data_IF_982917767823
#
_entry.id   IF_982917767823
#
_cell.length_a   1.000
_cell.length_b   1.000
_cell.length_c   1.000
_cell.angle_alpha   90.00
_cell.angle_beta   90.00
_cell.angle_gamma   90.00
#
_symmetry.space_group_name_H-M   'P 1'
#
loop_
_entity.id
_entity.type
_entity.pdbx_description
1 polymer ?
#
# COMPACT_ATOMS: atom_id res chain seq x y z
N UNK A 1 -2.86 -29.67 -21.70
CA UNK A 1 -2.32 -29.72 -20.34
C UNK A 1 -2.73 -30.13 -19.57
N UNK A 2 -3.11 -31.26 -18.70
CA UNK A 2 -3.29 -31.75 -17.44
C UNK A 2 -3.10 -31.16 -16.11
N UNK A 3 -3.33 -30.09 -15.84
CA UNK A 3 -2.99 -30.36 -14.25
C UNK A 3 -1.81 -30.42 -13.33
N UNK A 4 -1.13 -28.88 -13.74
CA UNK A 4 0.22 -28.65 -13.18
C UNK A 4 -0.25 -28.10 -11.69
N UNK A 5 0.04 -28.29 -10.52
CA UNK A 5 -0.12 -27.71 -9.49
C UNK A 5 0.03 -26.41 -8.95
N UNK A 6 -1.09 -25.33 -9.07
CA UNK A 6 -0.70 -24.05 -8.54
C UNK A 6 -0.28 -24.23 -7.11
N UNK A 7 0.73 -23.82 -6.75
CA UNK A 7 1.33 -23.36 -5.56
C UNK A 7 1.10 -21.57 -5.40
N UNK A 8 0.96 -20.85 -4.29
CA UNK A 8 0.89 -19.60 -4.34
C UNK A 8 2.67 -19.32 -3.13
N UNK A 9 3.05 -18.07 -3.43
CA UNK A 9 4.17 -17.48 -2.26
C UNK A 9 3.98 -16.26 -2.25
N UNK A 10 4.04 -15.70 -0.53
CA UNK A 10 3.97 -14.23 -0.71
C UNK A 10 5.09 -13.57 -0.11
N UNK A 11 5.45 -12.82 -0.82
CA UNK A 11 6.67 -12.19 -1.07
C UNK A 11 6.33 -10.58 -0.94
N UNK A 12 7.56 -9.53 0.13
CA UNK A 12 7.63 -9.10 0.13
C UNK A 12 9.03 -8.36 -0.46
N UNK A 13 9.62 -7.52 -0.61
CA UNK A 13 11.15 -7.02 -1.18
C UNK A 13 11.00 -5.61 -0.86
N UNK A 14 12.08 -5.39 0.34
CA UNK A 14 12.48 -4.72 0.54
C UNK A 14 13.38 -3.69 -0.54
N UNK A 15 13.34 -2.71 -1.03
CA UNK A 15 14.18 -2.25 -2.20
C UNK A 15 14.76 -1.81 -1.75
N UNK A 16 16.37 -1.01 -1.75
CA UNK A 16 17.24 -0.16 -1.20
C UNK A 16 17.22 0.90 -1.83
N UNK A 17 16.63 1.07 -3.27
CA UNK A 17 16.34 2.27 -3.62
C UNK A 17 15.58 3.25 -3.30
N UNK A 18 14.68 2.48 -2.58
CA UNK A 18 13.43 3.07 -1.94
C UNK A 18 13.50 3.36 -0.55
N UNK A 19 14.12 2.06 -0.19
CA UNK A 19 14.38 2.61 1.76
C UNK A 19 15.68 3.03 2.34
N UNK A 20 16.96 2.87 1.27
CA UNK A 20 17.85 3.55 2.07
C UNK A 20 18.88 4.37 1.53
N UNK A 21 18.57 4.80 -0.17
CA UNK A 21 19.32 5.14 -1.54
C UNK A 21 19.29 6.88 -0.83
N UNK A 22 19.95 7.32 -0.44
CA UNK A 22 19.94 8.96 -0.27
C UNK A 22 19.71 10.24 -1.55
N UNK A 23 18.63 10.92 -2.11
CA UNK A 23 18.60 11.33 -2.57
C UNK A 23 19.07 13.30 -2.23
N UNK A 24 19.78 13.52 -3.15
CA UNK A 24 20.15 14.83 -3.80
C UNK A 24 19.08 15.49 -4.24
N UNK A 25 18.65 16.74 -3.24
CA UNK A 25 17.84 17.85 -4.15
C UNK A 25 18.52 18.91 -4.56
N UNK A 26 17.86 19.15 -5.82
CA UNK A 26 18.59 20.57 -6.51
C UNK A 26 18.48 21.57 -5.49
N UNK A 27 19.32 22.27 -5.17
CA UNK A 27 19.69 23.50 -4.70
C UNK A 27 19.94 23.14 -2.92
N UNK A 28 19.81 22.14 -1.92
CA UNK A 28 20.04 21.32 -1.36
C UNK A 28 21.42 20.99 -0.73
N UNK A 29 22.52 21.50 -0.09
CA UNK A 29 23.92 20.98 0.11
C UNK A 29 24.08 19.52 0.33
N UNK A 30 22.86 19.10 1.40
CA UNK A 30 22.93 17.60 2.38
C UNK A 30 21.57 16.66 1.79
N UNK A 31 22.57 15.53 1.18
CA UNK A 31 21.09 14.42 1.02
C UNK A 31 20.49 14.07 1.83
N UNK A 32 19.48 13.56 1.32
CA UNK A 32 18.34 13.38 2.46
C UNK A 32 17.69 11.34 2.18
N UNK A 33 17.67 11.16 2.77
CA UNK A 33 16.56 9.77 2.63
C UNK A 33 15.54 9.36 1.89
N UNK A 34 15.30 8.66 1.20
CA UNK A 34 14.81 8.53 0.02
C UNK A 34 13.33 8.33 1.13
N UNK A 35 13.34 7.18 2.18
CA UNK A 35 12.39 6.94 3.34
C UNK A 35 13.44 7.38 4.14
N UNK A 36 12.70 8.01 5.61
CA UNK A 36 12.99 8.34 7.06
C UNK A 36 13.47 6.83 7.86
N UNK A 37 13.98 6.75 8.84
CA UNK A 37 13.80 5.47 9.37
C UNK A 37 12.46 5.43 10.37
N UNK A 38 11.26 6.35 10.30
CA UNK A 38 10.29 6.25 10.87
C UNK A 38 9.58 5.71 10.05
N UNK A 39 9.75 6.03 8.71
CA UNK A 39 8.80 5.39 7.77
C UNK A 39 9.17 4.19 7.91
N UNK A 40 10.24 3.69 7.09
CA UNK A 40 10.73 2.33 7.42
C UNK A 40 10.39 1.54 8.50
N UNK A 41 10.45 1.56 9.65
CA UNK A 41 10.25 1.52 10.91
C UNK A 41 8.19 1.02 10.72
N UNK A 42 7.67 1.81 10.30
CA UNK A 42 6.05 1.40 10.10
C UNK A 42 5.82 0.66 9.03
N UNK A 43 6.59 0.80 8.04
CA UNK A 43 6.46 0.03 6.87
C UNK A 43 7.01 -1.33 7.67
N UNK A 44 8.48 -1.65 8.05
CA UNK A 44 8.66 -2.98 9.02
C UNK A 44 7.81 -3.70 9.59
N UNK A 45 6.93 -3.06 10.18
CA UNK A 45 5.82 -3.24 11.55
C UNK A 45 4.95 -4.15 10.69
N UNK A 46 4.52 -3.39 9.43
CA UNK A 46 3.47 -3.41 8.64
C UNK A 46 3.17 -4.84 8.00
N UNK A 47 4.60 -4.97 7.44
CA UNK A 47 5.33 -6.34 6.89
C UNK A 47 5.13 -7.43 7.86
N UNK A 48 5.85 -7.22 9.52
CA UNK A 48 5.60 -8.07 9.87
C UNK A 48 4.08 -8.65 10.70
N UNK A 49 3.22 -7.69 10.54
CA UNK A 49 1.87 -8.03 11.06
C UNK A 49 1.23 -8.77 9.44
N UNK A 50 1.42 -8.36 8.64
CA UNK A 50 1.23 -9.41 7.19
C UNK A 50 1.99 -10.65 7.40
N UNK A 51 2.88 -10.82 7.71
CA UNK A 51 3.61 -11.76 8.18
C UNK A 51 2.68 -13.03 8.79
N UNK A 52 2.52 -12.52 9.95
CA UNK A 52 1.93 -12.96 11.10
C UNK A 52 0.42 -13.26 10.69
N UNK A 53 -0.36 -12.29 10.30
CA UNK A 53 -2.08 -12.03 9.20
C UNK A 53 -1.82 -14.02 8.76
N UNK A 54 -1.07 -14.01 7.74
CA UNK A 54 -0.62 -14.97 6.71
C UNK A 54 -0.50 -16.14 6.96
N UNK A 55 0.07 -16.43 8.47
CA UNK A 55 0.46 -17.81 8.72
C UNK A 55 -0.39 -18.43 9.84
N UNK A 56 -1.20 -17.27 10.66
CA UNK A 56 -2.15 -17.45 11.78
C UNK A 56 -3.41 -17.95 10.39
N UNK A 57 -4.04 -17.20 9.27
CA UNK A 57 -5.62 -17.18 8.67
C UNK A 57 -5.00 -18.48 7.99
N UNK A 58 -3.58 -18.30 7.22
CA UNK A 58 -3.71 -19.53 5.67
C UNK A 58 -2.41 -20.38 5.68
N UNK A 59 -1.89 -20.07 7.10
CA UNK A 59 -0.96 -21.55 6.86
C UNK A 59 0.32 -20.98 6.42
N UNK A 60 0.32 -19.85 5.54
CA UNK A 60 1.72 -19.69 4.44
C UNK A 60 2.46 -18.77 5.41
N UNK A 61 3.65 -19.03 4.90
CA UNK A 61 4.88 -18.11 4.68
C UNK A 61 5.12 -16.99 3.92
N UNK A 62 5.07 -15.65 4.84
CA UNK A 62 5.34 -14.64 4.60
C UNK A 62 7.14 -14.53 3.66
N UNK A 63 7.76 -14.44 2.41
CA UNK A 63 9.09 -14.77 2.31
C UNK A 63 9.04 -13.16 1.82
N UNK A 64 10.20 -12.46 2.91
CA UNK A 64 11.14 -11.37 2.93
C UNK A 64 12.69 -11.35 2.09
N UNK A 65 12.80 -10.43 1.54
CA UNK A 65 13.89 -10.16 0.41
C UNK A 65 14.43 -8.69 0.60
N UNK A 66 15.77 -8.67 1.00
CA UNK A 66 15.96 -7.04 0.89
C UNK A 66 16.98 -6.67 -0.32
N UNK A 67 16.67 -5.85 -1.27
CA UNK A 67 17.24 -6.04 -2.82
C UNK A 67 16.36 -5.59 -4.07
N UNK A 68 16.76 -5.39 -5.24
CA UNK A 68 15.38 -4.98 -6.10
C UNK A 68 14.56 -6.65 -6.01
N UNK A 69 13.40 -5.59 -6.68
CA UNK A 69 12.30 -6.38 -6.28
C UNK A 69 12.28 -7.86 -7.53
N UNK A 70 12.99 -7.27 -8.61
CA UNK A 70 12.89 -7.98 -9.82
C UNK A 70 14.24 -9.13 -9.75
N UNK A 71 14.61 -9.10 -9.08
CA UNK A 71 15.88 -10.10 -8.58
C UNK A 71 15.67 -10.81 -7.52
N UNK A 72 15.11 -10.45 -6.55
CA UNK A 72 14.06 -11.20 -5.29
C UNK A 72 12.97 -12.03 -5.64
N UNK A 73 12.05 -11.59 -7.13
CA UNK A 73 11.17 -12.80 -7.60
C UNK A 73 11.17 -13.72 -8.05
N UNK A 74 12.67 -13.60 -9.02
CA UNK A 74 12.96 -14.19 -10.20
C UNK A 74 13.97 -15.62 -9.46
N UNK A 75 14.45 -14.77 -8.66
CA UNK A 75 15.35 -15.70 -7.43
C UNK A 75 14.50 -16.66 -6.79
N UNK A 76 13.43 -16.27 -6.22
CA UNK A 76 12.33 -17.15 -5.14
C UNK A 76 11.90 -18.15 -5.98
N UNK A 77 11.40 -18.10 -7.34
CA UNK A 77 10.58 -18.64 -8.26
C UNK A 77 12.12 -19.78 -8.61
N UNK A 78 12.72 -19.61 -9.25
CA UNK A 78 14.44 -20.37 -9.03
C UNK A 78 14.17 -21.07 -7.79
N UNK A 79 14.44 -20.78 -7.02
CA UNK A 79 14.66 -21.56 -5.68
C UNK A 79 13.74 -22.36 -4.91
N UNK A 80 12.01 -22.20 -5.44
CA UNK A 80 11.28 -23.28 -5.19
C UNK A 80 10.59 -24.14 -6.60
N UNK A 81 11.97 -24.18 -7.80
CA UNK A 81 11.98 -24.96 -8.56
C UNK A 81 10.28 -24.59 -9.79
N UNK A 82 10.02 -23.66 -10.01
CA UNK A 82 8.83 -23.59 -10.66
C UNK A 82 9.15 -22.71 -11.74
N UNK A 83 9.06 -23.61 -13.36
CA UNK A 83 9.04 -24.00 -14.44
C UNK A 83 8.04 -22.36 -14.84
N UNK A 84 7.40 -22.56 -14.67
CA UNK A 84 6.22 -21.49 -14.99
C UNK A 84 5.78 -20.83 -14.29
N UNK A 85 5.29 -19.68 -13.70
CA UNK A 85 4.91 -18.80 -12.75
C UNK A 85 4.06 -17.35 -13.29
N UNK A 86 3.30 -17.00 -12.26
CA UNK A 86 3.00 -15.67 -12.46
C UNK A 86 2.97 -15.03 -11.22
N UNK A 87 3.49 -13.70 -11.60
CA UNK A 87 4.06 -12.15 -10.40
C UNK A 87 2.01 -11.44 -10.75
N UNK A 88 1.80 -11.84 -9.44
CA UNK A 88 0.26 -10.55 -8.91
C UNK A 88 0.75 -9.52 -8.30
N UNK A 89 0.23 -8.26 -8.86
CA UNK A 89 0.38 -7.18 -7.90
C UNK A 89 -0.46 -6.14 -7.81
N UNK A 90 -0.51 -5.18 -7.35
CA UNK A 90 -1.18 -3.66 -7.96
C UNK A 90 -0.21 -3.24 -8.87
N UNK A 91 -1.21 -2.15 -9.77
CA UNK A 91 -0.45 -1.35 -10.73
C UNK A 91 0.06 0.02 -9.91
N UNK A 92 1.30 0.94 -9.71
CA UNK A 92 1.32 2.11 -9.31
C UNK A 92 1.55 2.63 -10.42
N UNK A 93 1.43 4.05 -9.79
CA UNK A 93 1.22 5.14 -10.71
C UNK A 93 2.50 6.66 -10.87
N UNK A 94 3.51 5.88 -9.94
CA UNK A 94 4.27 7.04 -9.93
C UNK A 94 6.04 6.46 -10.90
N UNK A 95 6.87 7.12 -11.11
CA UNK A 95 7.57 7.31 -12.07
C UNK A 95 8.76 6.07 -12.03
N UNK A 96 8.97 6.06 -10.42
CA UNK A 96 9.97 4.86 -10.54
C UNK A 96 9.55 3.55 -10.00
N UNK A 97 7.95 4.10 -9.36
CA UNK A 97 7.15 2.31 -9.68
C UNK A 97 7.10 2.02 -10.77
N UNK A 98 6.25 2.19 -11.68
CA UNK A 98 6.57 2.76 -13.32
C UNK A 98 7.59 1.55 -13.66
N UNK A 99 8.89 2.36 -13.80
CA UNK A 99 10.38 1.34 -13.43
C UNK A 99 10.58 0.52 -13.44
N UNK A 100 10.11 0.52 -12.14
CA UNK A 100 10.56 -1.15 -11.12
C UNK A 100 9.78 -2.31 -11.81
N UNK A 101 8.18 -1.74 -11.90
CA UNK A 101 7.01 -2.77 -12.61
C UNK A 101 7.94 -3.16 -14.65
N UNK A 102 8.22 -2.00 -15.14
CA UNK A 102 9.02 -2.73 -15.63
C UNK A 102 10.05 -3.72 -16.00
N UNK A 103 10.87 -3.27 -15.05
CA UNK A 103 11.96 -4.44 -15.24
C UNK A 103 11.79 -5.85 -14.28
N UNK A 104 10.58 -5.62 -13.61
CA UNK A 104 9.84 -7.17 -13.34
C UNK A 104 9.18 -7.99 -14.20
N UNK A 105 8.61 -7.08 -15.15
CA UNK A 105 8.16 -7.76 -16.05
C UNK A 105 9.08 -8.53 -17.35
N UNK A 106 10.19 -7.38 -17.54
CA UNK A 106 10.92 -7.97 -18.12
C UNK A 106 11.92 -9.09 -18.17
N UNK A 107 12.29 -9.21 -16.43
CA UNK A 107 13.08 -10.14 -15.73
C UNK A 107 11.92 -11.34 -15.52
N UNK A 108 10.55 -11.72 -15.73
CA UNK A 108 9.73 -12.52 -15.23
C UNK A 108 9.35 -13.37 -16.58
N UNK A 109 9.78 -12.07 -17.63
CA UNK A 109 9.35 -13.18 -19.13
C UNK A 109 10.74 -13.48 -19.58
N UNK A 110 11.79 -13.40 -18.90
CA UNK A 110 13.38 -14.22 -18.94
C UNK A 110 13.15 -15.46 -18.77
N UNK A 111 12.24 -15.33 -17.47
CA UNK A 111 13.06 -16.58 -16.62
C UNK A 111 11.42 -17.50 -16.73
N UNK A 112 10.52 -17.35 -17.76
CA UNK A 112 9.18 -18.51 -17.46
C UNK A 112 8.02 -18.03 -17.07
N UNK A 113 8.08 -16.64 -16.49
CA UNK A 113 7.37 -15.96 -15.56
C UNK A 113 6.23 -14.82 -16.51
N UNK A 114 5.36 -14.56 -15.98
CA UNK A 114 4.29 -13.67 -16.54
C UNK A 114 4.10 -12.12 -15.11
N UNK A 115 4.08 -11.16 -15.66
CA UNK A 115 3.76 -10.22 -14.86
C UNK A 115 2.34 -9.75 -15.23
N UNK A 116 1.58 -10.27 -14.02
CA UNK A 116 -0.20 -9.53 -13.48
C UNK A 116 -0.14 -8.71 -12.86
N UNK A 117 -0.54 -7.27 -13.91
CA UNK A 117 -0.96 -5.88 -12.87
C UNK A 117 -1.91 -5.23 -12.75
N UNK A 118 -2.93 -5.09 -11.72
CA UNK A 118 -4.20 -4.07 -12.13
C UNK A 118 -4.06 -3.40 -10.62
N UNK A 119 -5.65 -2.55 -11.10
CA UNK A 119 -5.72 -1.59 -10.30
C UNK A 119 -5.84 -1.79 -8.61
N UNK A 120 -5.94 -3.66 -8.22
CA UNK A 120 -6.68 -3.26 -7.51
C UNK A 120 -7.66 -2.96 -6.62
N UNK A 121 -7.44 -2.55 -5.21
CA UNK A 121 -8.76 -1.66 -4.72
C UNK A 121 -7.85 -0.57 -3.75
N UNK A 122 -6.75 0.08 -4.16
CA UNK A 122 -5.54 1.04 -3.85
C UNK A 122 -6.89 2.93 -3.42
N UNK A 123 -7.86 2.78 -4.91
CA UNK A 123 -8.35 4.06 -5.13
C UNK A 123 -10.00 4.07 -4.25
N UNK A 124 -10.55 4.51 -3.92
CA UNK A 124 -11.91 4.55 -3.73
C UNK A 124 -12.68 4.04 -4.77
N UNK A 125 -12.84 4.90 -6.01
CA UNK A 125 -13.38 5.28 -7.57
C UNK A 125 -12.27 4.47 -8.28
N UNK A 126 -12.84 3.14 -8.11
CA UNK A 126 -12.24 2.39 -9.70
C UNK A 126 -12.45 3.34 -10.67
N UNK A 127 -10.88 2.99 -11.50
CA UNK A 127 -10.75 3.56 -12.65
C UNK A 127 -11.64 3.22 -13.56
N UNK A 128 -11.46 2.21 -14.18
CA UNK A 128 -12.76 1.44 -14.96
C UNK A 128 -13.72 1.44 -14.77
N UNK A 129 -14.24 1.66 -13.56
CA UNK A 129 -15.88 2.12 -13.12
C UNK A 129 -16.10 3.82 -13.46
N UNK A 130 -14.67 4.82 -13.22
CA UNK A 130 -14.89 6.07 -14.04
C UNK A 130 -15.10 6.09 -15.26
N UNK A 131 -14.36 5.17 -15.58
CA UNK A 131 -14.92 5.08 -17.48
C UNK A 131 -15.81 4.69 -18.16
N UNK A 132 -16.42 3.74 -17.26
CA UNK A 132 -17.75 3.43 -17.63
C UNK A 132 -19.09 4.25 -16.99
N UNK A 133 -19.01 4.90 -15.85
CA UNK A 133 -19.71 5.62 -15.65
C UNK A 133 -19.98 6.80 -16.48
N UNK A 134 -18.54 7.61 -16.81
CA UNK A 134 -18.59 8.78 -16.65
C UNK A 134 -18.39 9.42 -18.39
N UNK A 135 -17.88 8.19 -19.23
CA UNK A 135 -17.08 7.93 -20.84
C UNK A 135 -16.22 8.59 -21.15
N UNK A 136 -15.58 8.51 -19.94
CA UNK A 136 -13.69 9.59 -20.16
C UNK A 136 -13.03 7.95 -19.41
N UNK A 137 -11.91 7.94 -19.93
CA UNK A 137 -10.78 7.46 -19.42
C UNK A 137 -9.64 8.19 -18.97
N UNK A 138 -9.64 7.77 -17.45
CA UNK A 138 -9.04 8.81 -16.48
C UNK A 138 -7.45 8.92 -16.87
N UNK A 139 -7.04 8.01 -17.73
CA UNK A 139 -5.89 8.54 -18.27
C UNK A 139 -5.47 9.22 -19.44
N UNK A 140 -6.53 9.42 -20.00
CA UNK A 140 -6.61 10.64 -21.18
C UNK A 140 -7.58 11.77 -20.68
N UNK A 141 -8.25 11.56 -19.83
CA UNK A 141 -8.85 13.26 -19.34
C UNK A 141 -8.61 13.24 -17.87
N UNK A 142 -8.18 14.36 -16.91
CA UNK A 142 -8.47 14.55 -15.96
C UNK A 142 -9.90 14.70 -15.49
N UNK A 143 -9.74 14.16 -14.32
CA UNK A 143 -11.61 13.65 -13.14
C UNK A 143 -11.31 13.88 -12.19
N UNK A 144 -12.29 14.53 -11.63
CA UNK A 144 -11.98 15.40 -10.39
C UNK A 144 -13.27 14.09 -9.86
N UNK A 145 -12.87 13.34 -8.94
CA UNK A 145 -14.01 12.68 -7.49
C UNK A 145 -14.83 13.97 -6.98
N UNK A 146 -14.39 14.80 -6.57
CA UNK A 146 -15.39 15.51 -5.75
C UNK A 146 -16.50 16.10 -6.80
N UNK A 147 -16.56 15.60 -8.12
CA UNK A 147 -17.78 16.19 -8.83
C UNK A 147 -18.68 15.07 -8.94
N UNK A 148 -18.00 13.77 -8.48
CA UNK A 148 -18.81 12.65 -8.30
C UNK A 148 -20.54 12.49 -7.95
N UNK A 149 -20.53 13.55 -6.84
CA UNK A 149 -21.82 13.34 -7.17
C UNK A 149 -22.49 14.51 -7.57
N UNK A 150 -24.02 14.33 -8.23
CA UNK A 150 -24.76 15.52 -9.38
C UNK A 150 -25.47 16.30 -8.27
N UNK A 151 -26.18 16.43 -7.31
CA UNK A 151 -26.23 17.59 -6.46
C UNK A 151 -25.26 17.59 -5.35
N UNK A 152 -25.84 18.65 -4.51
CA UNK A 152 -24.90 19.10 -3.35
C UNK A 152 -25.79 18.08 -2.04
N UNK A 153 -25.04 17.18 -1.28
CA UNK A 153 -26.05 16.54 -0.10
C UNK A 153 -26.59 15.14 -1.12
N UNK A 154 -26.39 14.75 -2.49
CA UNK A 154 -26.30 13.02 -2.46
C UNK A 154 -25.49 12.39 -2.23
N UNK A 155 -26.23 11.48 -1.11
CA UNK A 155 -25.64 10.15 -0.24
C UNK A 155 -24.46 9.44 -1.40
N UNK A 156 -24.89 8.61 -2.33
CA UNK A 156 -24.42 8.26 -3.60
C UNK A 156 -23.42 8.78 -4.82
N UNK A 157 -22.58 7.99 -4.97
CA UNK A 157 -21.55 9.31 -6.24
C UNK A 157 -22.28 8.19 -7.47
N UNK A 158 -22.18 8.73 -8.73
CA UNK A 158 -22.75 8.29 -9.81
C UNK A 158 -21.54 7.21 -10.35
N UNK A 159 -20.04 7.11 -9.50
CA UNK A 159 -19.37 6.55 -10.05
C UNK A 159 -19.15 5.18 -8.58
N UNK A 160 -19.40 3.69 -8.71
CA UNK A 160 -20.16 3.40 -8.01
C UNK A 160 -18.29 3.05 -6.88
N UNK A 161 -18.65 3.23 -5.48
CA UNK A 161 -17.52 2.32 -4.73
C UNK A 161 -17.88 1.15 -4.42
N UNK A 162 -16.70 0.24 -5.23
CA UNK A 162 -16.93 -0.94 -5.55
C UNK A 162 -17.05 -2.15 -4.36
N UNK A 163 -17.92 -3.43 -3.94
CA UNK A 163 -17.35 -3.74 -2.49
C UNK A 163 -16.44 -4.06 -2.63
N UNK A 164 -16.20 -4.38 -1.07
CA UNK A 164 -14.88 -5.55 -0.89
C UNK A 164 -14.57 -6.85 -0.98
N UNK A 165 -13.21 -6.78 -0.68
CA UNK A 165 -13.02 -8.07 -1.33
C UNK A 165 -12.73 -8.95 -0.12
N UNK A 166 -13.48 -9.72 0.66
CA UNK A 166 -13.22 -10.91 1.46
C UNK A 166 -12.13 -11.56 1.60
N UNK A 167 -11.89 -11.36 2.63
CA UNK A 167 -10.13 -11.80 2.92
C UNK A 167 -10.43 -13.18 2.66
N UNK A 168 -9.44 -13.94 2.33
CA UNK A 168 -9.30 -15.49 2.15
C UNK A 168 -9.49 -16.07 3.36
N UNK A 169 -10.92 -16.73 3.52
CA UNK A 169 -11.21 -17.69 5.27
C UNK A 169 -10.29 -18.56 5.53
N UNK A 170 -10.07 -18.52 6.81
CA UNK A 170 -9.29 -19.52 7.63
C UNK A 170 -9.42 -21.09 6.69
N UNK A 171 -8.30 -22.14 6.40
CA UNK A 171 -8.68 -22.98 5.40
C UNK A 171 -8.94 -22.97 4.57
N UNK A 172 -8.79 -21.74 3.69
CA UNK A 172 -8.92 -21.58 1.99
C UNK A 172 -8.26 -22.37 1.30
N UNK A 173 -8.77 -23.48 1.06
CA UNK A 173 -7.99 -23.85 -0.61
C UNK A 173 -8.26 -22.88 -1.81
N UNK A 174 -7.29 -22.79 -2.15
CA UNK A 174 -7.18 -22.41 -3.71
C UNK A 174 -7.73 -22.59 -4.47
N UNK A 175 -8.38 -22.20 -5.90
CA UNK A 175 -8.65 -23.43 -6.48
C UNK A 175 -8.26 -24.19 -7.08
N UNK A 176 -6.54 -24.47 -6.70
CA UNK A 176 -6.48 -25.37 -6.57
C UNK A 176 -6.78 -26.75 -6.07
N UNK A 177 -7.71 -27.49 -6.85
CA UNK A 177 -8.19 -28.46 -6.04
C UNK A 177 -7.49 -29.94 -5.90
N UNK A 178 -6.35 -29.69 -6.57
CA UNK A 178 -5.36 -30.87 -6.13
C UNK A 178 -3.66 -30.40 -4.84
N UNK A 179 -4.22 -29.67 -4.11
CA UNK A 179 -2.77 -29.48 -2.98
C UNK A 179 -3.80 -29.23 -1.61
N UNK A 180 -3.79 -29.89 -0.29
CA UNK A 180 -3.99 -29.67 0.96
C UNK A 180 -3.48 -28.34 1.19
N UNK A 181 -1.98 -27.91 0.53
CA UNK A 181 -1.70 -26.67 1.14
C UNK A 181 -0.88 -25.65 -0.26
N UNK A 182 -2.34 -24.92 -0.21
CA UNK A 182 -1.96 -24.10 -1.57
C UNK A 182 -0.94 -22.57 -1.56
N UNK A 183 -0.48 -22.69 -0.35
CA UNK A 183 0.97 -21.50 -0.45
C UNK A 183 1.88 -22.05 0.59
N UNK A 184 2.90 -21.93 -0.42
CA UNK A 184 4.49 -22.31 0.48
C UNK A 184 4.04 -21.96 2.00
N UNK A 185 4.83 -22.92 3.05
CA UNK A 185 4.76 -22.45 4.10
C UNK A 185 5.92 -24.01 4.80
N UNK A 186 6.48 -24.05 6.11
CA UNK A 186 7.13 -24.60 7.06
C UNK A 186 8.75 -23.97 6.22
N UNK A 187 9.30 -23.10 5.38
CA UNK A 187 10.21 -22.97 4.59
C UNK A 187 11.24 -22.33 6.43
N UNK A 188 12.55 -23.17 6.19
CA UNK A 188 13.98 -22.38 6.96
C UNK A 188 14.03 -21.04 7.23
N UNK A 189 13.94 -20.67 8.17
CA UNK A 189 14.39 -18.95 8.30
C UNK A 189 15.10 -18.55 7.67
N UNK A 190 16.56 -19.11 7.20
CA UNK A 190 17.17 -18.41 6.22
C UNK A 190 16.70 -18.36 4.63
N UNK A 191 16.28 -19.30 4.50
CA UNK A 191 15.44 -19.12 3.11
C UNK A 191 14.40 -18.35 2.84
N UNK A 192 13.56 -18.24 4.57
CA UNK A 192 12.30 -16.77 4.20
C UNK A 192 12.88 -16.02 4.47
N UNK A 193 13.61 -15.63 5.43
CA UNK A 193 14.01 -14.38 5.92
C UNK A 193 15.44 -14.20 5.86
N UNK A 194 16.43 -14.53 5.17
CA UNK A 194 18.11 -14.57 4.71
C UNK A 194 18.27 -13.82 6.00
N UNK A 195 17.83 -12.02 6.18
CA UNK A 195 18.13 -10.66 6.91
C UNK A 195 17.33 -10.88 8.46
N UNK A 196 16.60 -12.18 9.03
CA UNK A 196 15.91 -12.05 9.77
C UNK A 196 15.01 -10.94 10.38
N UNK A 197 14.73 -9.82 9.39
CA UNK A 197 14.12 -8.90 9.35
C UNK A 197 12.57 -9.13 10.19
N UNK A 198 12.00 -10.79 10.07
CA UNK A 198 10.50 -11.00 10.79
C UNK A 198 11.08 -11.02 12.16
N UNK A 199 11.49 -11.27 12.81
CA UNK A 199 12.51 -11.72 14.20
C UNK A 199 13.12 -10.79 14.98
N UNK A 200 13.94 -10.51 14.09
CA UNK A 200 15.03 -9.27 14.79
C UNK A 200 14.29 -7.91 15.72
N UNK A 201 14.80 -7.47 16.92
CA UNK A 201 14.33 -6.55 17.19
C UNK A 201 14.32 -5.36 15.87
N UNK A 202 13.61 -4.52 16.70
CA UNK A 202 13.07 -3.52 15.31
C UNK A 202 13.86 -2.61 14.84
N UNK A 203 15.02 -2.27 15.64
CA UNK A 203 15.77 -0.80 15.65
C UNK A 203 17.10 -1.99 14.80
N UNK A 204 17.57 -3.07 15.57
CA UNK A 204 18.19 -3.59 14.52
C UNK A 204 17.60 -4.87 13.47
N UNK A 205 16.61 -4.61 13.04
CA UNK A 205 16.58 -4.82 11.53
C UNK A 205 16.34 -3.72 10.79
N UNK A 206 15.82 -2.42 11.03
CA UNK A 206 16.40 -0.82 10.54
C UNK A 206 17.92 -0.99 10.00
N UNK A 207 18.75 -1.56 11.30
CA UNK A 207 20.04 -1.23 10.54
C UNK A 207 20.45 -2.45 9.64
N UNK A 208 19.85 -3.64 9.41
CA UNK A 208 20.36 -4.43 8.13
C UNK A 208 19.22 -4.09 7.27
N UNK A 209 18.78 -2.77 7.44
CA UNK A 209 18.32 -2.39 6.12
C UNK A 209 18.59 -0.96 5.57
N UNK A 210 20.22 -1.11 6.40
CA UNK A 210 20.99 -0.22 5.72
C UNK A 210 20.51 1.57 6.75
N UNK A 211 19.86 1.49 7.56
CA UNK A 211 20.22 2.81 8.44
C UNK A 211 21.31 2.55 8.97
N UNK A 212 21.62 3.91 9.63
CA UNK A 212 22.63 4.01 10.71
C UNK A 212 21.65 3.67 12.12
N UNK A 213 23.05 3.36 13.09
CA UNK A 213 22.23 3.07 14.81
C UNK A 213 21.14 4.36 14.85
N UNK A 214 22.34 5.44 14.88
CA UNK A 214 21.31 6.94 15.31
C UNK A 214 20.04 7.05 14.91
N UNK A 215 19.85 7.08 13.60
CA UNK A 215 18.54 7.10 12.63
C UNK A 215 17.33 5.78 13.27
N UNK A 216 18.42 4.30 13.54
CA UNK A 216 17.27 3.07 13.54
C UNK A 216 16.62 3.55 15.02
N UNK A 217 17.61 4.20 16.16
CA UNK A 217 17.59 3.93 17.39
C UNK A 217 16.31 5.38 17.83
N UNK A 218 16.64 6.51 16.87
CA UNK A 218 15.64 7.52 16.78
C UNK A 218 14.30 7.16 16.24
N UNK A 219 13.91 6.51 15.48
CA UNK A 219 12.91 6.09 14.86
C UNK A 219 12.30 4.90 15.66
N UNK A 220 12.56 4.44 16.46
CA UNK A 220 12.26 3.16 17.36
C UNK A 220 11.67 3.84 18.99
N UNK A 221 12.12 4.95 19.33
CA UNK A 221 11.77 6.05 20.48
C UNK A 221 10.89 6.38 20.21
N UNK A 222 10.32 6.51 21.54
CA UNK A 222 8.69 7.55 21.27
C UNK A 222 9.44 8.41 21.81
N UNK A 223 8.03 9.75 20.97
CA UNK A 223 8.31 11.10 21.33
C UNK A 223 6.83 11.42 21.67
N UNK A 224 7.11 11.79 23.32
CA UNK A 224 6.07 12.03 24.48
C UNK A 224 4.74 13.06 23.43
N UNK A 225 5.24 14.00 22.55
CA UNK A 225 4.71 14.51 21.96
C UNK A 225 4.04 14.32 20.57
N UNK A 226 4.46 13.54 20.23
CA UNK A 226 3.78 12.53 18.98
C UNK A 226 2.33 12.46 18.96
N UNK A 227 1.31 13.02 17.92
CA UNK A 227 -0.17 12.57 17.99
C UNK A 227 -0.67 11.30 18.53
N UNK A 228 -0.02 10.99 17.88
CA UNK A 228 -0.11 8.67 18.06
C UNK A 228 1.11 8.24 18.29
N UNK A 229 1.29 7.27 18.91
CA UNK A 229 2.53 6.03 18.82
C UNK A 229 2.00 5.45 17.98
N UNK A 230 2.05 5.67 16.40
CA UNK A 230 2.00 4.76 15.54
C UNK A 230 2.23 3.61 14.95
N UNK A 231 2.10 2.82 14.87
CA UNK A 231 2.31 1.09 14.35
C UNK A 231 1.97 0.51 13.06
N UNK A 232 2.91 0.08 12.51
CA UNK A 232 2.46 -0.31 11.26
C UNK A 232 1.67 -1.37 11.12
N UNK A 233 0.67 -1.78 10.28
CA UNK A 233 0.22 -3.03 10.22
C UNK A 233 -1.64 -2.97 10.26
N UNK A 234 -2.53 -3.77 9.34
CA UNK A 234 -3.54 -3.47 9.55
C UNK A 234 -4.56 -3.80 10.42
N UNK A 235 -4.11 -4.21 11.51
CA UNK A 235 -5.01 -4.69 12.59
C UNK A 235 -4.62 -3.24 13.42
N UNK A 236 -3.53 -2.83 13.29
CA UNK A 236 -3.39 -1.61 13.95
C UNK A 236 -4.24 -0.20 13.34
N UNK A 237 -4.00 -0.01 12.09
CA UNK A 237 -4.80 0.69 11.22
C UNK A 237 -6.68 0.36 11.53
N UNK A 238 -6.80 -0.54 11.27
CA UNK A 238 -8.31 -0.91 11.72
C UNK A 238 -8.95 -0.57 12.82
N UNK A 239 -8.00 -1.31 14.18
CA UNK A 239 -8.70 -0.57 15.62
C UNK A 239 -7.77 1.63 15.54
N UNK A 240 -7.17 1.87 14.62
CA UNK A 240 -7.56 3.24 14.55
C UNK A 240 -8.49 3.69 14.51
N UNK A 241 -9.39 3.45 12.88
CA UNK A 241 -10.32 3.88 12.59
C UNK A 241 -11.39 3.51 13.24
N UNK A 242 -11.60 2.35 13.82
CA UNK A 242 -12.62 1.92 15.01
C UNK A 242 -12.85 3.31 15.85
N UNK A 243 -11.85 2.90 16.78
CA UNK A 243 -11.77 4.22 17.81
C UNK A 243 -12.30 5.48 17.37
N UNK A 244 -11.45 6.20 15.89
CA UNK A 244 -11.65 7.51 15.63
C UNK A 244 -13.04 7.68 15.24
N UNK A 245 -14.13 6.55 14.86
CA UNK A 245 -15.33 6.60 14.66
C UNK A 245 -15.97 6.63 15.66
N UNK A 246 -15.50 6.26 16.69
CA UNK A 246 -16.31 6.16 18.25
C UNK A 246 -15.97 7.41 18.67
N UNK A 247 -14.79 8.11 18.65
CA UNK A 247 -14.38 9.37 19.44
C UNK A 247 -14.10 10.86 19.11
N UNK A 248 -13.80 10.85 17.43
CA UNK A 248 -13.55 11.97 17.21
C UNK A 248 -14.74 12.00 15.63
N UNK A 249 -15.33 11.11 14.63
CA UNK A 249 -15.42 11.55 13.48
C UNK A 249 -16.86 12.09 13.72
N UNK A 250 -18.10 12.51 14.92
CA UNK A 250 -18.89 13.28 14.91
C UNK A 250 -18.50 14.89 14.78
N UNK A 251 -17.74 14.96 15.37
CA UNK A 251 -16.94 16.56 15.24
C UNK A 251 -15.90 16.67 13.98
N UNK A 252 -15.89 16.16 13.31
CA UNK A 252 -14.81 16.68 12.51
C UNK A 252 -14.60 17.41 11.57
N UNK A 253 -15.55 17.47 11.33
CA UNK A 253 -15.62 18.87 10.31
C UNK A 253 -15.10 20.20 11.16
N UNK A 254 -15.83 20.55 12.48
CA UNK A 254 -15.55 21.39 13.38
C UNK A 254 -14.07 21.58 13.66
N UNK A 255 -13.21 20.01 14.05
CA UNK A 255 -12.13 19.63 14.69
C UNK A 255 -10.92 19.78 13.71
N UNK A 256 -11.31 19.72 12.73
CA UNK A 256 -9.80 19.15 11.64
C UNK A 256 -8.79 20.12 11.44
N UNK A 257 -9.00 21.02 11.52
CA UNK A 257 -7.92 22.34 11.73
C UNK A 257 -7.46 22.13 12.76
N UNK A 258 -7.40 21.28 14.18
CA UNK A 258 -6.69 21.10 15.02
C UNK A 258 -4.83 20.51 14.57
N UNK A 259 -3.95 21.10 15.92
CA UNK A 259 -2.94 20.56 15.21
C UNK A 259 -2.54 19.50 16.74
N UNK A 260 -3.00 19.53 17.68
CA UNK A 260 -2.61 18.82 19.29
C UNK A 260 -4.13 17.98 19.27
N UNK A 261 -2.76 16.76 19.59
CA UNK A 261 -3.97 15.61 20.50
C UNK A 261 -3.99 14.62 19.11
N UNK A 262 -4.35 13.58 19.27
CA UNK A 262 -4.84 12.36 18.44
C UNK A 262 -6.11 12.62 17.77
N UNK A 263 -7.43 13.27 18.23
CA UNK A 263 -8.03 13.51 18.19
C UNK A 263 -9.00 14.23 17.44
N UNK A 264 -8.09 15.56 17.00
CA UNK A 264 -8.65 16.31 15.78
C UNK A 264 -9.01 15.81 14.57
N UNK A 265 -8.10 14.70 14.27
CA UNK A 265 -8.59 14.10 12.57
C UNK A 265 -8.49 12.01 12.68
N UNK A 266 -8.36 11.60 11.48
CA UNK A 266 -8.58 10.22 11.60
C UNK A 266 -7.18 9.84 11.97
N UNK A 267 -6.27 10.72 11.60
CA UNK A 267 -4.65 10.35 12.10
C UNK A 267 -4.59 8.82 10.93
N UNK A 268 -5.40 8.53 9.55
CA UNK A 268 -5.72 7.10 9.02
C UNK A 268 -4.33 7.20 7.87
N UNK A 269 -3.60 8.18 7.56
CA UNK A 269 -3.10 8.21 6.40
C UNK A 269 -1.94 7.56 6.64
N UNK A 270 -1.07 7.16 7.85
CA UNK A 270 0.15 6.23 6.97
C UNK A 270 -0.36 4.61 6.84
N UNK A 271 -1.11 3.86 7.28
CA UNK A 271 -2.09 3.21 6.97
C UNK A 271 -2.77 3.22 5.56
N UNK A 272 -3.43 4.20 5.21
CA UNK A 272 -4.02 4.19 3.51
C UNK A 272 -2.83 4.17 2.74
N UNK A 273 -1.25 4.66 3.23
CA UNK A 273 -0.39 5.23 2.45
C UNK A 273 0.05 4.08 1.61
N UNK A 274 0.69 2.78 2.87
CA UNK A 274 0.96 1.58 2.94
C UNK A 274 0.06 0.56 2.47
N UNK A 275 -1.24 0.79 1.99
CA UNK A 275 -2.16 0.12 1.83
C UNK A 275 -2.74 -0.98 3.21
N UNK A 276 -2.58 -0.67 4.45
CA UNK A 276 -2.86 -1.72 5.76
C UNK A 276 -4.17 -1.45 5.77
N UNK A 277 -4.84 -0.27 4.92
CA UNK A 277 -6.23 0.14 5.24
C UNK A 277 -7.09 0.60 4.01
N UNK A 278 -7.64 -0.06 3.79
CA UNK A 278 -8.24 0.45 1.91
C UNK A 278 -8.96 1.77 1.94
N UNK A 279 -9.35 2.29 1.09
CA UNK A 279 -10.44 3.60 1.51
C UNK A 279 -11.55 3.16 1.10
N UNK A 280 -12.15 1.85 0.74
CA UNK A 280 -13.71 1.17 0.74
C UNK A 280 -13.91 0.87 1.85
N UNK A 281 -12.77 0.45 2.99
CA UNK A 281 -12.79 -0.19 4.18
C UNK A 281 -13.68 1.65 4.90
N UNK A 282 -12.80 2.29 4.99
CA UNK A 282 -13.05 3.60 5.63
C UNK A 282 -14.46 4.31 5.11
N UNK A 283 -14.59 4.25 3.83
CA UNK A 283 -15.91 5.22 3.23
C UNK A 283 -16.95 3.86 3.86
N UNK A 284 -17.02 2.43 3.55
CA UNK A 284 -18.14 1.98 4.20
C UNK A 284 -18.28 1.90 5.96
N UNK A 285 -17.72 1.93 6.45
CA UNK A 285 -17.07 1.93 8.15
C UNK A 285 -17.74 3.49 8.29
N UNK A 286 -17.49 4.22 7.46
CA UNK A 286 -18.05 6.19 7.67
C UNK A 286 -19.77 6.28 7.45
N UNK A 287 -20.00 5.35 6.62
CA UNK A 287 -21.14 5.75 5.95
C UNK A 287 -21.76 4.84 6.66
N UNK A 288 -21.60 3.46 7.45
CA UNK A 288 -22.04 2.98 8.54
C UNK A 288 -22.49 3.57 9.30
N UNK A 289 -22.22 4.69 10.38
CA UNK A 289 -22.37 5.45 11.11
C UNK A 289 -23.62 6.27 10.80
N UNK A 290 -23.53 6.70 10.09
CA UNK A 290 -24.82 7.29 9.34
C UNK A 290 -24.41 8.60 7.96
N UNK A 291 -25.20 9.79 7.54
CA UNK A 291 -24.62 10.81 6.84
C UNK A 291 -25.30 12.02 7.60
N UNK A 292 -23.74 12.87 7.67
CA UNK A 292 -24.12 14.07 8.26
C UNK A 292 -22.81 14.56 7.79
N UNK A 293 -22.51 16.35 8.24
CA UNK A 293 -21.23 16.96 7.83
C UNK A 293 -20.29 16.41 7.63
N UNK A 294 -20.09 15.82 9.01
CA UNK A 294 -18.54 15.14 9.38
C UNK A 294 -18.09 13.96 8.48
N UNK A 295 -19.29 12.74 8.34
CA UNK A 295 -18.94 11.72 7.81
C UNK A 295 -18.99 12.11 6.05
N UNK A 296 -19.50 13.03 5.61
CA UNK A 296 -19.40 13.57 3.98
C UNK A 296 -18.15 14.52 4.07
N UNK A 297 -17.45 14.93 4.72
CA UNK A 297 -16.22 15.32 4.54
C UNK A 297 -15.45 14.72 4.64
N UNK A 298 -15.09 13.68 5.65
CA UNK A 298 -13.89 12.68 5.69
C UNK A 298 -14.48 11.84 4.28
N UNK A 299 -15.44 11.98 4.23
CA UNK A 299 -15.43 11.19 2.36
C UNK A 299 -14.66 11.91 1.06
N UNK A 300 -15.48 13.46 1.33
CA UNK A 300 -14.78 14.19 0.18
C UNK A 300 -13.17 14.51 0.37
N UNK A 301 -12.91 13.86 1.78
CA UNK A 301 -10.83 13.88 1.52
C UNK A 301 -10.23 13.00 1.58
N UNK A 302 -11.55 11.61 1.13
CA UNK A 302 -10.74 10.34 0.43
C UNK A 302 -10.69 10.98 -0.92
N UNK A 303 -11.73 11.71 -1.49
CA UNK A 303 -11.92 11.98 -2.93
C UNK A 303 -10.63 12.82 -3.16
N UNK A 304 -10.22 13.67 -2.07
CA UNK A 304 -8.88 14.33 -2.46
C UNK A 304 -8.25 13.58 -2.82
N UNK A 305 -7.78 12.66 -1.83
CA UNK A 305 -6.50 11.61 -1.97
C UNK A 305 -7.04 10.82 -3.62
N UNK A 306 -7.85 10.15 -4.11
CA UNK A 306 -7.90 9.74 -5.51
C UNK A 306 -7.77 10.68 -6.59
N UNK A 307 -8.16 12.44 -6.60
CA UNK A 307 -7.75 13.16 -7.06
C UNK A 307 -6.22 13.39 -7.56
N UNK A 308 -5.82 13.08 -6.33
CA UNK A 308 -4.41 13.52 -6.51
C UNK A 308 -3.78 11.97 -7.37
N UNK A 309 -4.14 10.53 -7.08
CA UNK A 309 -3.74 9.24 -7.79
C UNK A 309 -4.01 10.11 -9.21
N UNK A 310 -5.37 10.88 -9.65
CA UNK A 310 -5.80 10.51 -11.21
C UNK A 310 -4.83 11.51 -11.45
N UNK A 311 -4.61 12.77 -10.80
CA UNK A 311 -3.68 14.07 -11.50
C UNK A 311 -2.08 12.99 -11.80
N UNK A 312 -1.81 12.15 -11.14
CA UNK A 312 -0.47 11.37 -11.45
C UNK A 312 -0.69 10.46 -12.48
N UNK A 313 -2.06 9.87 -12.82
CA UNK A 313 -2.69 8.85 -13.94
C UNK A 313 -2.48 9.64 -14.91
N UNK A 314 -3.03 10.79 -15.03
CA UNK A 314 -3.44 11.99 -16.30
C UNK A 314 -2.01 12.83 -16.46
N UNK A 315 -1.08 13.19 -15.86
CA UNK A 315 0.04 13.89 -15.54
C UNK A 315 1.29 13.29 -16.11
N UNK A 316 1.13 11.68 -15.29
CA UNK A 316 2.89 10.98 -15.17
C UNK A 316 3.63 12.13 -14.67
N UNK A 317 5.42 12.04 -15.33
CA UNK A 317 6.54 12.64 -14.47
C UNK A 317 5.71 14.23 -15.08
N UNK A 318 4.92 15.03 -15.41
CA UNK A 318 5.48 16.77 -15.32
C UNK A 318 5.01 16.68 -13.77
N UNK A 319 4.22 16.08 -13.03
CA UNK A 319 3.78 16.53 -11.72
C UNK A 319 5.32 17.09 -10.71
N UNK A 320 6.00 16.56 -11.12
CA UNK A 320 7.62 16.78 -10.42
C UNK A 320 8.23 17.30 -10.89
N UNK A 321 8.50 18.13 -12.17
CA UNK A 321 8.81 19.13 -13.07
C UNK A 321 8.75 20.19 -12.23
N UNK A 322 9.68 21.44 -12.57
CA UNK A 322 9.38 22.76 -11.57
C UNK A 322 8.58 23.62 -12.64
N UNK A 323 7.81 23.54 -13.41
CA UNK A 323 7.04 24.02 -14.07
C UNK A 323 5.81 23.61 -14.13
N UNK A 324 5.68 22.54 -13.26
CA UNK A 324 4.56 21.54 -12.90
C UNK A 324 3.70 21.11 -14.25
N UNK A 325 2.36 20.76 -14.29
CA UNK A 325 1.58 19.98 -15.39
C UNK A 325 0.95 21.06 -15.74
N UNK A 326 1.37 22.21 -15.82
CA UNK A 326 0.17 23.36 -16.46
C UNK A 326 1.65 23.74 -17.48
N UNK A 327 2.28 23.32 -17.60
CA UNK A 327 3.33 24.34 -17.90
C UNK A 327 4.02 23.01 -19.05
N UNK A 328 3.39 21.51 -18.88
CA UNK A 328 4.79 20.33 -19.33
C UNK A 328 4.08 20.12 -21.09
N UNK A 329 2.93 21.12 -21.28
CA UNK A 329 2.64 21.14 -23.03
C UNK A 329 2.83 22.35 -23.47
N UNK A 330 3.61 23.00 -22.89
CA UNK A 330 4.63 24.10 -24.01
C UNK A 330 5.61 24.08 -24.26
#
# INVERSE_FOLDING_TARGET
DAGAPCQGAWLYVFDPDFMSREVQLPGVAVSVRKASARRALFILQSVRSLGEQLSHKLGADLIVRHGRPEDGITSLARALGWPRWDVHCQRELGTEEEAVQARVSEAAEACGGRFLSGWGRQLLFHPEDVAKSLGVDPRMSLVNPHHFWEQDGDVEPVVPVRPEIAAPASGTTGQCRHHSRPFVSGLPAGVRDPLGLLATPLCEALMRLGYSEEEAVTACTPDPRAVLPFRGGEAEGLRRLDRWIQTGLQGYYEQRAGLLGADYSSKLSPWLATGCVSPGTVYRKVRAVGDNQSTGWLISELAWRDLFRYHLMYHGSAVFFLGGPARAHR
#
